data_IF_801563105917
#
_entry.id   IF_801563105917
#
_cell.length_a   1.000
_cell.length_b   1.000
_cell.length_c   1.000
_cell.angle_alpha   90.00
_cell.angle_beta   90.00
_cell.angle_gamma   90.00
#
_symmetry.space_group_name_H-M   'P 1'
#
loop_
_entity.id
_entity.type
_entity.pdbx_description
1 polymer ?
#
# COMPACT_ATOMS: atom_id res chain seq x y z
N UNK A 1 -3.51 15.58 8.66
CA UNK A 1 -2.79 15.74 7.51
C UNK A 1 -2.08 14.69 7.23
N UNK A 2 -2.12 14.76 5.94
CA UNK A 2 -1.52 13.07 5.17
C UNK A 2 0.75 13.46 5.48
N UNK A 3 0.43 12.06 5.89
CA UNK A 3 1.84 12.23 6.30
C UNK A 3 3.22 11.84 4.48
N UNK A 4 3.33 13.03 3.55
CA UNK A 4 3.68 12.99 2.61
C UNK A 4 4.54 14.09 1.91
N UNK A 5 4.67 14.53 2.75
CA UNK A 5 5.60 16.29 2.49
C UNK A 5 7.00 15.74 2.64
N UNK A 6 7.76 14.71 2.94
CA UNK A 6 8.65 14.40 2.34
C UNK A 6 9.09 14.06 0.27
N UNK A 7 7.77 13.86 0.21
CA UNK A 7 7.89 13.16 -1.21
C UNK A 7 7.84 14.36 -2.46
N UNK A 8 8.74 13.81 -2.84
CA UNK A 8 9.51 15.14 -3.81
C UNK A 8 8.13 15.84 -4.88
N UNK A 9 8.44 16.53 -5.90
CA UNK A 9 7.31 17.01 -6.80
C UNK A 9 7.66 16.59 -7.97
N UNK A 10 7.36 16.14 -8.74
CA UNK A 10 5.72 16.06 -8.85
C UNK A 10 4.97 15.05 -8.44
N UNK A 11 5.85 14.09 -8.50
CA UNK A 11 5.24 13.20 -7.28
C UNK A 11 4.28 13.25 -6.11
N UNK A 12 4.64 14.10 -5.27
CA UNK A 12 3.80 14.38 -4.70
C UNK A 12 2.64 15.14 -4.96
N UNK A 13 2.31 15.87 -5.69
CA UNK A 13 0.90 16.93 -6.04
C UNK A 13 0.28 15.42 -6.55
N UNK A 14 0.72 14.50 -7.60
CA UNK A 14 -0.30 13.30 -8.17
C UNK A 14 -0.68 12.66 -6.97
N UNK A 15 0.78 11.99 -5.85
CA UNK A 15 -0.10 11.36 -4.83
C UNK A 15 -1.30 11.97 -4.36
N UNK A 16 -1.10 13.28 -3.87
CA UNK A 16 -2.06 14.22 -3.16
C UNK A 16 -3.62 14.05 -3.56
N UNK A 17 -3.39 14.33 -4.93
CA UNK A 17 -5.09 14.08 -5.55
C UNK A 17 -5.57 12.67 -5.40
N UNK A 18 -4.40 11.63 -5.65
CA UNK A 18 -4.62 10.47 -5.98
C UNK A 18 -5.44 10.01 -3.83
N UNK A 19 -5.06 10.05 -3.50
CA UNK A 19 -5.13 10.03 -1.92
C UNK A 19 -6.33 10.65 -1.69
N UNK A 20 -6.96 11.50 -1.85
CA UNK A 20 -8.34 12.10 -2.10
C UNK A 20 -8.88 11.52 -2.33
N UNK A 21 -8.89 11.23 -3.38
CA UNK A 21 -9.72 10.24 -4.33
C UNK A 21 -10.16 8.92 -3.00
N UNK A 22 -9.10 8.38 -2.96
CA UNK A 22 -9.32 7.43 -1.57
C UNK A 22 -9.92 7.60 -1.09
N UNK A 23 -9.46 8.33 -0.11
CA UNK A 23 -10.09 8.82 1.21
C UNK A 23 -11.46 8.89 1.32
N UNK A 24 -11.93 9.45 0.00
CA UNK A 24 -13.79 10.02 -0.46
C UNK A 24 -13.99 9.02 -0.43
N UNK A 25 -13.63 7.50 -0.44
CA UNK A 25 -14.86 6.42 -0.79
C UNK A 25 -15.19 5.97 0.51
N UNK A 26 -15.98 5.28 1.08
CA UNK A 26 -16.54 4.85 2.14
C UNK A 26 -15.45 3.57 2.37
N UNK A 27 -15.63 2.45 1.59
CA UNK A 27 -14.99 1.30 1.45
C UNK A 27 -13.61 1.50 1.65
N UNK A 28 -12.80 2.52 1.59
CA UNK A 28 -11.43 2.47 1.92
C UNK A 28 -11.45 2.87 3.42
N UNK A 29 -10.27 1.85 3.37
CA UNK A 29 -10.32 1.31 5.39
C UNK A 29 -8.84 2.21 5.59
N UNK A 30 -7.62 2.05 4.75
CA UNK A 30 -6.38 2.12 5.33
C UNK A 30 -5.27 2.23 4.42
N UNK A 31 -4.21 3.14 3.84
CA UNK A 31 -3.56 3.38 2.73
C UNK A 31 -2.02 3.62 3.21
N UNK A 32 -1.07 2.95 2.60
CA UNK A 32 0.34 2.62 2.72
C UNK A 32 0.73 2.80 1.48
N UNK A 33 2.11 3.91 1.69
CA UNK A 33 3.02 4.40 0.61
C UNK A 33 4.10 3.18 0.88
N UNK A 34 4.50 2.71 -0.40
CA UNK A 34 5.66 2.05 -0.11
C UNK A 34 6.59 2.50 -1.76
N UNK A 35 7.62 1.29 -1.72
CA UNK A 35 8.25 1.87 -2.81
C UNK A 35 9.83 2.49 -2.82
N UNK A 36 9.89 2.93 -4.39
CA UNK A 36 11.06 4.15 -4.09
C UNK A 36 10.37 5.02 -3.62
N UNK A 37 9.05 6.09 -3.81
CA UNK A 37 8.73 6.58 -3.07
C UNK A 37 9.14 6.76 -1.59
N UNK A 38 8.54 5.97 -0.94
CA UNK A 38 8.72 6.08 0.66
C UNK A 38 10.00 5.66 1.17
N UNK A 39 10.98 5.23 0.08
CA UNK A 39 12.20 5.33 0.27
C UNK A 39 12.87 6.50 0.25
N UNK A 40 12.39 7.33 -0.28
CA UNK A 40 12.99 9.01 -0.61
C UNK A 40 14.07 8.83 -1.69
N UNK A 41 13.98 8.15 -2.85
CA UNK A 41 14.77 7.75 -3.86
C UNK A 41 14.12 7.17 -4.99
N UNK A 42 13.06 8.14 -5.41
CA UNK A 42 12.17 8.37 -6.57
C UNK A 42 13.31 8.63 -7.93
N UNK A 43 13.12 7.81 -8.59
CA UNK A 43 13.94 8.40 -10.44
C UNK A 43 13.31 10.06 -10.48
N UNK A 44 13.78 10.28 -11.63
CA UNK A 44 13.13 11.68 -12.35
C UNK A 44 11.31 11.29 -12.43
N UNK A 45 10.75 12.07 -12.29
CA UNK A 45 9.45 12.17 -13.13
C UNK A 45 9.00 12.10 -14.16
N UNK A 46 8.44 11.01 -14.86
CA UNK A 46 8.04 10.37 -14.88
C UNK A 46 7.90 8.60 -14.35
N UNK A 47 9.60 8.42 -13.91
CA UNK A 47 9.98 7.04 -13.98
C UNK A 47 9.30 6.23 -12.94
N UNK A 48 9.78 7.05 -11.47
CA UNK A 48 9.49 6.15 -10.70
C UNK A 48 7.56 5.96 -10.59
N UNK A 49 7.17 4.78 -10.09
CA UNK A 49 5.76 4.50 -9.69
C UNK A 49 5.40 5.04 -8.14
N UNK A 50 4.00 5.35 -8.07
CA UNK A 50 3.39 5.56 -6.73
C UNK A 50 2.85 4.50 -6.67
N UNK A 51 3.45 3.75 -5.54
CA UNK A 51 3.19 2.56 -5.20
C UNK A 51 2.48 2.37 -3.67
N UNK A 52 1.01 2.15 -3.89
CA UNK A 52 0.33 2.02 -3.21
C UNK A 52 -0.41 0.70 -2.54
N UNK A 53 -0.57 0.17 -1.55
CA UNK A 53 -1.53 -0.56 -0.44
C UNK A 53 -2.37 0.22 -0.03
N UNK A 54 -3.77 -0.28 -0.74
CA UNK A 54 -5.16 0.45 -0.17
C UNK A 54 -5.90 -0.80 0.12
N UNK A 55 -5.96 -0.93 1.98
CA UNK A 55 -6.84 -1.70 2.13
C UNK A 55 -8.62 -1.02 2.05
N UNK A 56 -9.41 -1.97 1.90
CA UNK A 56 -10.44 -1.84 1.21
C UNK A 56 -11.59 -3.08 1.69
N UNK A 57 -13.20 -2.34 1.82
CA UNK A 57 -14.06 -3.18 1.82
C UNK A 57 -14.70 -3.53 0.83
N UNK A 58 -15.58 -4.72 0.51
CA UNK A 58 -16.30 -4.80 -0.39
C UNK A 58 -15.41 -5.12 -2.11
N UNK A 59 -14.14 -5.24 -1.58
CA UNK A 59 -13.80 -5.68 -3.33
C UNK A 59 -14.24 -6.85 -4.04
N UNK A 60 -14.20 -6.37 -5.11
CA UNK A 60 -14.69 -7.59 -6.28
C UNK A 60 -13.49 -8.83 -6.00
N UNK A 61 -14.08 -9.91 -5.98
CA UNK A 61 -12.83 -10.93 -5.66
C UNK A 61 -12.32 -11.61 -6.97
N UNK A 62 -12.59 -11.19 -8.18
CA UNK A 62 -11.99 -11.24 -9.44
C UNK A 62 -10.61 -9.79 -9.55
N UNK A 63 -9.51 -10.38 -10.07
CA UNK A 63 -8.74 -9.17 -10.13
C UNK A 63 -8.94 -8.33 -10.89
N UNK A 64 -9.39 -8.63 -12.20
CA UNK A 64 -9.86 -7.93 -13.48
C UNK A 64 -10.91 -6.99 -13.37
N UNK A 65 -11.93 -7.82 -12.29
CA UNK A 65 -12.98 -6.51 -11.65
C UNK A 65 -12.57 -5.43 -11.23
N UNK A 66 -11.55 -5.92 -9.95
CA UNK A 66 -11.07 -5.29 -9.16
C UNK A 66 -10.23 -3.89 -9.35
N UNK A 67 -9.76 -4.38 -10.56
CA UNK A 67 -8.78 -3.05 -11.43
C UNK A 67 -9.84 -1.99 -11.92
N UNK A 68 -10.42 -2.98 -12.39
CA UNK A 68 -11.73 -2.06 -13.40
C UNK A 68 -12.53 -1.24 -12.74
N UNK A 69 -12.73 -1.10 -11.61
CA UNK A 69 -14.08 -0.80 -10.84
C UNK A 69 -13.25 0.92 -10.32
N UNK A 70 -11.64 0.52 -9.96
CA UNK A 70 -11.47 1.75 -9.93
C UNK A 70 -10.45 2.65 -10.45
N UNK A 71 -10.66 1.88 -11.64
CA UNK A 71 -9.23 2.05 -13.09
C UNK A 71 -9.83 4.26 -13.47
N UNK A 72 -11.15 4.49 -12.91
CA UNK A 72 -10.96 5.91 -13.22
C UNK A 72 -10.78 6.86 -12.23
N UNK A 73 -10.65 6.35 -11.09
CA UNK A 73 -9.54 7.45 -10.30
C UNK A 73 -8.51 8.00 -10.66
N UNK A 74 -7.58 6.69 -11.51
CA UNK A 74 -6.25 7.59 -12.30
C UNK A 74 -6.35 8.51 -13.08
N UNK A 75 -7.29 8.66 -13.85
CA UNK A 75 -7.70 9.51 -14.92
C UNK A 75 -6.95 9.44 -16.06
N UNK A 76 -6.44 8.29 -16.12
CA UNK A 76 -5.48 7.81 -17.17
C UNK A 76 -4.07 7.34 -17.08
N UNK A 77 -3.01 7.95 -15.97
CA UNK A 77 -2.02 7.61 -15.34
C UNK A 77 -1.87 6.73 -15.27
N UNK A 78 -0.84 6.21 -15.73
CA UNK A 78 -0.06 4.96 -16.02
C UNK A 78 1.17 5.04 -14.70
N UNK A 79 1.87 5.77 -13.71
CA UNK A 79 2.30 6.05 -12.61
C UNK A 79 2.01 5.46 -11.35
N UNK A 80 0.53 5.23 -10.97
CA UNK A 80 -0.18 4.55 -9.65
C UNK A 80 0.07 3.11 -9.87
N UNK A 81 0.96 2.16 -9.28
CA UNK A 81 0.86 0.92 -9.21
C UNK A 81 -0.07 0.85 -7.74
N UNK A 82 -0.99 0.17 -7.87
CA UNK A 82 -1.82 -0.35 -6.77
C UNK A 82 -1.74 -1.71 -6.62
N UNK A 83 -1.85 -2.37 -5.14
CA UNK A 83 -2.50 -3.16 -4.36
C UNK A 83 -3.57 -3.10 -3.59
N UNK A 84 -4.60 -4.01 -4.00
CA UNK A 84 -5.60 -3.24 -3.20
C UNK A 84 -6.30 -4.50 -2.20
N UNK A 85 -6.39 -4.69 -1.17
CA UNK A 85 -6.96 -6.22 -0.37
C UNK A 85 -7.71 -5.67 0.20
N UNK A 86 -8.43 -6.68 0.81
CA UNK A 86 -9.72 -6.61 2.08
C UNK A 86 -8.68 -6.53 3.26
N UNK A 87 -9.53 -6.56 4.09
CA UNK A 87 -9.13 -6.45 5.46
C UNK A 87 -8.41 -8.07 5.86
N UNK A 88 -9.52 -9.36 5.55
CA UNK A 88 -9.38 -10.26 5.47
C UNK A 88 -7.61 -11.01 4.20
N UNK A 89 -7.85 -10.25 3.17
CA UNK A 89 -6.56 -10.55 2.25
C UNK A 89 -5.34 -10.35 3.21
N UNK A 90 -5.52 -9.19 3.61
CA UNK A 90 -4.14 -8.41 4.51
C UNK A 90 -3.45 -9.40 5.63
N UNK A 91 -4.58 -9.70 6.31
CA UNK A 91 -4.33 -11.10 6.99
C UNK A 91 -3.44 -12.53 6.34
N UNK A 92 -4.45 -12.31 5.66
CA UNK A 92 -3.82 -13.82 4.80
C UNK A 92 -2.41 -13.46 4.19
N UNK A 93 -2.54 -12.47 3.78
CA UNK A 93 -0.77 -12.07 3.04
C UNK A 93 0.21 -12.01 4.08
N UNK A 94 0.00 -12.10 5.54
CA UNK A 94 0.65 -11.43 6.35
C UNK A 94 1.39 -13.38 6.99
N UNK A 95 0.17 -14.07 7.06
CA UNK A 95 0.21 -15.28 7.56
C UNK A 95 1.04 -15.96 6.02
N UNK A 96 0.49 -16.28 5.27
CA UNK A 96 0.99 -16.96 4.29
C UNK A 96 2.53 -16.07 4.32
N UNK A 97 2.97 -15.08 4.60
CA UNK A 97 4.65 -14.35 4.03
C UNK A 97 4.88 -14.08 2.59
N UNK A 98 3.38 -13.21 1.95
CA UNK A 98 3.78 -12.37 0.67
C UNK A 98 4.50 -11.72 0.97
N UNK A 99 6.22 -11.41 0.55
CA UNK A 99 7.07 -10.74 0.74
C UNK A 99 6.73 -8.97 0.66
N UNK A 100 6.28 -9.13 -0.43
CA UNK A 100 5.86 -7.78 -1.03
C UNK A 100 5.11 -7.05 -0.08
N UNK A 101 3.91 -7.45 0.41
CA UNK A 101 3.51 -7.04 2.02
C UNK A 101 3.86 -7.28 2.84
N UNK A 102 4.87 -7.49 3.33
CA UNK A 102 5.65 -7.53 4.31
C UNK A 102 6.74 -6.77 4.59
N UNK A 103 7.25 -6.57 2.94
CA UNK A 103 8.35 -5.61 2.78
C UNK A 103 7.43 -3.64 3.28
N UNK A 104 6.11 -3.70 2.57
CA UNK A 104 5.42 -2.56 2.46
C UNK A 104 5.41 -2.48 3.92
N UNK A 105 4.76 -3.19 4.43
CA UNK A 105 4.47 -2.47 5.74
C UNK A 105 5.42 -2.44 6.60
N UNK A 106 6.99 -3.45 6.74
CA UNK A 106 7.94 -2.80 7.59
C UNK A 106 8.45 -1.35 7.20
N UNK A 107 8.85 -1.43 5.89
CA UNK A 107 9.87 -0.35 5.31
C UNK A 107 8.44 1.01 4.99
N UNK A 108 7.33 0.85 4.24
CA UNK A 108 6.21 2.21 4.10
C UNK A 108 6.23 2.58 5.06
N UNK A 109 5.39 4.03 4.31
CA UNK A 109 4.79 5.00 5.36
C UNK A 109 3.16 4.43 5.58
N UNK A 110 2.80 4.68 6.23
CA UNK A 110 1.01 4.77 6.90
C UNK A 110 0.64 6.07 6.47
N UNK A 111 0.08 6.51 5.25
CA UNK A 111 -0.48 7.72 5.02
C UNK A 111 -1.77 7.98 5.81
N UNK A 112 -2.78 6.78 5.55
CA UNK A 112 -4.16 6.60 6.39
C UNK A 112 -4.82 5.35 7.23
N UNK A 113 -4.64 5.39 8.38
CA UNK A 113 -4.65 4.66 8.90
C UNK A 113 -5.84 4.59 10.74
N UNK A 114 -6.84 4.98 9.98
CA UNK A 114 -8.09 5.86 11.33
C UNK A 114 -8.24 4.51 12.05
N UNK A 115 -8.73 3.41 11.57
CA UNK A 115 -8.59 2.30 12.44
C UNK A 115 -7.67 1.21 13.12
N UNK A 116 -6.51 1.76 12.97
CA UNK A 116 -5.22 0.76 12.86
C UNK A 116 -4.97 0.04 12.29
N UNK A 117 -5.72 -0.88 11.45
CA UNK A 117 -5.75 -1.79 10.43
C UNK A 117 -4.32 -2.27 9.79
N UNK A 118 -3.41 -0.83 9.62
CA UNK A 118 -1.64 -1.15 9.18
C UNK A 118 -0.93 -1.08 10.21
N UNK A 119 -1.26 -0.55 11.57
CA UNK A 119 -0.60 -0.65 12.61
C UNK A 119 -0.40 -2.21 13.37
N UNK A 120 -2.10 -2.91 13.61
CA UNK A 120 -1.86 -4.10 13.59
C UNK A 120 -0.90 -5.12 12.61
N UNK A 121 -1.56 -4.80 11.88
CA UNK A 121 -0.91 -5.62 10.72
C UNK A 121 0.75 -5.81 10.77
N UNK A 122 1.25 -4.33 11.09
CA UNK A 122 2.93 -4.78 10.90
C UNK A 122 3.16 -5.56 12.52
N UNK A 123 2.25 -5.49 13.87
CA UNK A 123 2.87 -5.62 14.92
C UNK A 123 2.79 -7.49 14.68
N UNK A 124 1.78 -8.06 13.73
CA UNK A 124 1.59 -9.10 13.18
C UNK A 124 2.82 -10.14 12.65
N UNK A 125 3.30 -9.60 11.83
CA UNK A 125 4.90 -9.52 10.97
C UNK A 125 5.57 -10.79 11.86
N UNK A 126 5.88 -9.85 12.60
CA UNK A 126 7.31 -10.87 13.68
C UNK A 126 6.58 -11.96 14.31
N UNK A 127 5.59 -11.99 14.27
CA UNK A 127 5.09 -13.55 15.31
C UNK A 127 5.24 -14.14 14.38
N UNK A 128 4.88 -14.63 12.55
CA UNK A 128 5.17 -15.52 12.06
C UNK A 128 6.28 -15.57 11.21
N UNK A 129 6.95 -14.11 11.08
CA UNK A 129 8.26 -14.29 10.20
C UNK A 129 9.30 -13.76 10.90
N UNK A 130 10.74 -13.60 9.86
CA UNK A 130 11.96 -13.67 10.39
C UNK A 130 12.23 -12.55 8.97
N UNK A 131 13.03 -11.81 8.83
CA UNK A 131 13.82 -10.92 8.10
C UNK A 131 15.37 -11.67 7.87
N UNK A 132 15.64 -11.65 7.13
CA UNK A 132 17.40 -12.22 6.97
C UNK A 132 17.68 -11.17 5.71
N UNK A 133 18.59 -10.80 6.06
CA UNK A 133 18.93 -9.64 4.89
C UNK A 133 17.65 -9.14 3.97
N UNK A 134 17.72 -9.31 2.95
CA UNK A 134 16.51 -9.10 1.93
C UNK A 134 15.03 -9.94 1.60
N UNK A 135 15.41 -11.14 2.77
CA UNK A 135 14.70 -12.56 2.23
C UNK A 135 13.80 -12.53 3.66
N UNK A 136 12.32 -13.05 3.75
CA UNK A 136 11.68 -13.47 4.83
C UNK A 136 11.27 -15.39 4.93
N UNK A 137 11.62 -15.30 6.18
CA UNK A 137 11.70 -16.79 6.57
C UNK A 137 10.64 -17.02 7.82
N UNK A 138 9.70 -17.64 7.42
CA UNK A 138 8.21 -18.36 8.04
C UNK A 138 9.15 -18.74 9.46
N UNK A 139 8.75 -18.08 10.67
CA UNK A 139 9.00 -19.10 11.28
C UNK A 139 8.07 -20.05 12.11
N UNK A 140 9.52 -21.03 12.90
CA UNK A 140 8.52 -22.64 13.01
C UNK A 140 8.31 -22.03 14.62
N UNK A 141 6.83 -22.63 14.19
CA UNK A 141 5.79 -22.99 15.89
C UNK A 141 6.22 -23.98 16.48
#
# INVERSE_FOLDING_TARGET
MLNIEFVREPYRTYLKKYIGKLISLEDVKAILLFGSLAEGKPKPFPESDIDLLVIAENLPENPVERRLKYLPLKNGYTIYGDIWLTPRELEEAIEGGWGVILDALTFGVKIYDPYKILEKASRKITQYHTRIGKIWRKKKL
#
